data_IF_436002227402
#
_entry.id   IF_436002227402
#
_cell.length_a   1.000
_cell.length_b   1.000
_cell.length_c   1.000
_cell.angle_alpha   90.00
_cell.angle_beta   90.00
_cell.angle_gamma   90.00
#
_symmetry.space_group_name_H-M   'P 1'
#
loop_
_entity.id
_entity.type
_entity.pdbx_description
1 polymer ?
#
# COMPACT_ATOMS: atom_id res chain seq x y z
N UNK A 1 -10.44 11.09 16.37
CA UNK A 1 -9.92 9.68 17.85
C UNK A 1 -8.45 9.35 17.00
N UNK A 2 -8.30 8.48 15.47
CA UNK A 2 -7.46 7.93 14.80
C UNK A 2 -5.72 8.71 14.74
N UNK A 3 -5.57 9.74 14.64
CA UNK A 3 -4.08 10.28 14.56
C UNK A 3 -3.54 10.58 15.17
N UNK A 4 -3.93 10.79 16.81
CA UNK A 4 -3.47 10.71 17.99
C UNK A 4 -2.97 9.43 18.40
N UNK A 5 -3.38 8.64 17.84
CA UNK A 5 -2.67 7.19 18.42
C UNK A 5 -1.49 6.76 17.15
N UNK A 6 -1.22 7.27 15.96
CA UNK A 6 -0.22 6.98 14.97
C UNK A 6 0.65 7.96 15.43
N UNK A 7 0.88 9.38 16.16
CA UNK A 7 1.69 10.11 15.86
C UNK A 7 1.88 10.82 17.50
N UNK A 8 2.87 9.95 17.87
CA UNK A 8 3.37 10.23 19.80
C UNK A 8 3.85 11.41 19.80
N UNK A 9 3.52 12.50 19.19
CA UNK A 9 3.88 13.89 19.38
C UNK A 9 4.03 14.67 20.97
N UNK A 10 5.49 14.76 21.79
CA UNK A 10 5.41 15.04 22.75
C UNK A 10 4.49 16.01 23.77
N UNK A 11 4.00 16.07 24.45
CA UNK A 11 3.70 17.45 25.65
C UNK A 11 1.69 16.90 25.41
N UNK A 12 1.10 16.30 25.88
CA UNK A 12 -0.57 16.16 26.05
C UNK A 12 -1.28 15.82 24.67
N UNK A 13 -1.75 14.93 24.48
CA UNK A 13 -2.67 14.18 23.66
C UNK A 13 -3.90 14.59 22.90
N UNK A 14 -3.91 16.38 23.40
CA UNK A 14 -4.98 17.32 22.68
C UNK A 14 -4.55 17.72 21.14
N UNK A 15 -5.12 16.57 20.13
CA UNK A 15 -5.17 16.95 18.69
C UNK A 15 -6.39 17.80 18.37
N UNK A 16 -6.16 18.68 17.58
CA UNK A 16 -7.49 19.56 16.92
C UNK A 16 -7.89 18.43 15.86
N UNK A 17 -8.98 18.18 15.91
CA UNK A 17 -9.66 17.63 14.92
C UNK A 17 -10.06 18.63 13.82
N UNK A 18 -9.02 18.36 12.56
CA UNK A 18 -9.46 19.27 11.21
C UNK A 18 -10.00 18.30 10.60
N UNK A 19 -11.08 19.07 9.10
CA UNK A 19 -11.74 18.19 8.24
C UNK A 19 -10.69 17.36 7.48
N UNK A 20 -9.39 17.66 7.38
CA UNK A 20 -8.08 16.57 6.33
C UNK A 20 -8.23 15.33 7.27
N UNK A 21 -8.05 15.61 8.47
CA UNK A 21 -7.55 14.57 9.22
C UNK A 21 -8.55 13.14 9.00
N UNK A 22 -10.13 14.20 9.53
CA UNK A 22 -11.03 12.93 9.32
C UNK A 22 -11.48 12.18 7.99
N UNK A 23 -11.10 13.18 6.40
CA UNK A 23 -10.66 12.29 5.45
C UNK A 23 -10.15 11.11 5.62
N UNK A 24 -8.74 11.46 5.95
CA UNK A 24 -7.46 10.89 5.83
C UNK A 24 -7.80 9.07 6.39
N UNK A 25 -8.24 9.67 7.98
CA UNK A 25 -8.66 8.33 8.69
C UNK A 25 -9.82 7.22 8.03
N UNK A 26 -10.81 8.07 7.62
CA UNK A 26 -11.65 7.38 6.61
C UNK A 26 -11.37 6.84 5.36
N UNK A 27 -10.26 7.40 5.22
CA UNK A 27 -9.39 6.50 3.56
C UNK A 27 -8.71 5.23 4.24
N UNK A 28 -8.30 5.93 5.34
CA UNK A 28 -7.13 4.62 5.34
C UNK A 28 -8.20 3.64 6.35
N UNK A 29 -9.27 3.97 6.87
CA UNK A 29 -10.21 2.77 7.46
C UNK A 29 -10.60 1.75 6.16
N UNK A 30 -11.09 2.55 5.11
CA UNK A 30 -11.54 1.96 3.85
C UNK A 30 -10.67 1.11 3.73
N UNK A 31 -9.72 1.66 3.48
CA UNK A 31 -8.20 0.66 2.67
C UNK A 31 -8.31 -0.55 3.17
N UNK A 32 -7.80 -0.65 5.13
CA UNK A 32 -7.75 -1.90 5.59
C UNK A 32 -8.77 -2.70 5.52
N UNK A 33 -9.85 -2.24 5.63
CA UNK A 33 -11.01 -2.98 5.41
C UNK A 33 -11.18 -4.03 3.76
N UNK A 34 -10.80 -3.28 2.93
CA UNK A 34 -10.39 -3.63 1.96
C UNK A 34 -9.85 -4.70 1.39
N UNK A 35 -8.36 -4.43 2.12
CA UNK A 35 -7.49 -5.64 2.06
C UNK A 35 -7.55 -7.17 2.58
N UNK A 36 -8.29 -6.56 4.19
CA UNK A 36 -8.67 -8.05 4.69
C UNK A 36 -9.34 -8.21 4.18
N UNK A 37 -10.46 -8.07 3.35
CA UNK A 37 -11.47 -8.75 2.45
C UNK A 37 -10.89 -9.72 1.23
N UNK A 38 -9.38 -8.69 0.62
CA UNK A 38 -8.82 -9.54 -0.66
C UNK A 38 -8.05 -9.88 -0.38
N UNK A 39 -8.13 -10.45 0.85
CA UNK A 39 -7.04 -11.48 1.38
C UNK A 39 -8.27 -13.06 1.47
N UNK A 40 -9.35 -12.76 1.78
CA UNK A 40 -10.16 -14.03 1.59
C UNK A 40 -10.81 -14.27 0.16
N UNK A 41 -11.06 -12.99 -0.59
CA UNK A 41 -11.27 -13.69 -1.94
C UNK A 41 -10.09 -13.96 -2.86
N UNK A 42 -8.81 -13.75 -2.03
CA UNK A 42 -7.56 -14.21 -3.14
C UNK A 42 -7.79 -13.63 -4.46
N UNK A 43 -7.70 -11.89 -4.19
CA UNK A 43 -7.29 -10.80 -4.99
C UNK A 43 -6.14 -10.72 -5.37
N UNK A 44 -4.82 -11.09 -4.61
CA UNK A 44 -3.52 -11.00 -4.74
C UNK A 44 -3.08 -11.68 -5.49
N UNK A 45 -2.23 -11.23 -6.54
CA UNK A 45 -1.44 -11.99 -7.62
C UNK A 45 0.22 -11.65 -7.61
N UNK A 46 0.64 -12.57 -8.00
CA UNK A 46 2.21 -11.96 -7.89
C UNK A 46 2.73 -11.91 -9.49
N UNK A 47 3.42 -10.83 -9.64
CA UNK A 47 4.43 -10.78 -11.37
C UNK A 47 5.67 -10.74 -10.57
N UNK A 48 6.68 -10.90 -11.68
CA UNK A 48 7.72 -11.32 -11.30
C UNK A 48 8.92 -10.34 -12.72
N UNK A 49 9.42 -9.64 -11.98
CA UNK A 49 10.13 -8.83 -12.80
C UNK A 49 11.81 -9.33 -13.32
N UNK A 50 12.74 -9.84 -14.14
CA UNK A 50 13.58 -10.38 -14.38
C UNK A 50 15.03 -8.71 -13.63
N UNK A 51 15.56 -9.63 -13.42
CA UNK A 51 16.87 -8.65 -12.48
C UNK A 51 17.91 -9.49 -13.85
N UNK A 52 18.30 -8.34 -14.32
CA UNK A 52 19.95 -8.28 -15.34
C UNK A 52 21.04 -7.65 -15.23
N UNK A 53 22.27 -8.86 -15.15
CA UNK A 53 23.42 -8.76 -14.97
C UNK A 53 24.33 -7.60 -15.94
N UNK A 54 24.37 -6.23 -15.18
CA UNK A 54 25.20 -5.70 -16.15
C UNK A 54 26.13 -5.71 -17.10
N UNK A 55 27.13 -6.50 -16.36
CA UNK A 55 28.29 -6.95 -17.37
C UNK A 55 28.35 -8.64 -18.22
N UNK A 56 27.25 -9.70 -17.65
CA UNK A 56 27.16 -10.46 -18.74
C UNK A 56 25.87 -10.47 -19.51
N UNK A 57 24.77 -9.57 -19.26
CA UNK A 57 23.53 -9.00 -19.91
C UNK A 57 22.46 -10.06 -19.81
N UNK A 58 23.08 -11.40 -18.95
CA UNK A 58 22.13 -12.22 -18.20
C UNK A 58 21.37 -12.16 -17.65
N UNK A 59 20.35 -13.24 -17.75
CA UNK A 59 18.93 -12.99 -16.14
C UNK A 59 19.76 -13.34 -14.85
N UNK A 60 19.87 -12.41 -13.60
CA UNK A 60 20.65 -13.03 -12.58
C UNK A 60 20.19 -13.69 -12.04
N UNK A 61 18.28 -13.20 -11.85
CA UNK A 61 17.15 -13.80 -10.95
C UNK A 61 15.86 -12.78 -11.41
N UNK A 62 14.82 -13.17 -10.36
CA UNK A 62 13.76 -12.27 -10.57
C UNK A 62 13.14 -12.04 -9.18
N UNK A 63 12.64 -10.35 -9.17
CA UNK A 63 12.09 -10.17 -8.47
C UNK A 63 10.54 -10.65 -8.23
N UNK A 64 9.66 -10.86 -6.86
CA UNK A 64 8.40 -10.85 -6.83
C UNK A 64 7.48 -10.01 -6.25
N UNK A 65 6.80 -9.74 -7.33
CA UNK A 65 6.42 -8.13 -7.18
C UNK A 65 4.23 -8.76 -6.86
N UNK A 66 4.32 -8.15 -5.13
CA UNK A 66 3.20 -9.10 -5.18
C UNK A 66 1.75 -7.57 -6.20
N UNK A 67 0.34 -7.93 -6.44
CA UNK A 67 -0.26 -7.17 -7.40
C UNK A 67 -1.65 -7.43 -6.61
N UNK A 68 -2.31 -6.28 -6.58
CA UNK A 68 -3.49 -6.23 -6.03
C UNK A 68 -5.07 -5.80 -6.93
N UNK A 69 -5.32 -7.21 -7.49
CA UNK A 69 -6.50 -6.61 -8.45
C UNK A 69 -8.06 -6.42 -7.96
N UNK A 70 -8.27 -5.55 -8.09
CA UNK A 70 -9.84 -4.85 -7.55
C UNK A 70 -11.12 -6.13 -8.44
N UNK A 71 -12.56 -6.14 -7.71
CA UNK A 71 -13.29 -6.29 -8.62
C UNK A 71 -13.45 -5.41 -10.21
N UNK A 72 -13.48 -4.42 -10.04
CA UNK A 72 -13.71 -3.67 -11.51
C UNK A 72 -12.55 -3.78 -12.38
N UNK A 73 -11.47 -4.76 -11.83
CA UNK A 73 -10.31 -4.83 -12.51
C UNK A 73 -9.15 -3.84 -12.24
N UNK A 74 -9.69 -3.03 -11.66
CA UNK A 74 -8.21 -1.82 -11.49
C UNK A 74 -7.44 -2.42 -10.83
N UNK A 75 -6.01 -2.38 -10.47
CA UNK A 75 -5.06 -2.71 -9.72
C UNK A 75 -5.14 -1.29 -8.72
N UNK A 76 -4.58 -1.68 -7.62
CA UNK A 76 -4.28 -0.84 -6.37
C UNK A 76 -2.72 -0.53 -6.46
N UNK A 77 -2.45 0.90 -6.85
CA UNK A 77 -0.95 0.85 -6.69
C UNK A 77 -0.99 0.63 -5.40
N UNK A 78 0.28 -0.20 -4.99
CA UNK A 78 1.00 -0.68 -3.58
C UNK A 78 1.81 0.62 -3.01
N UNK A 79 2.52 1.61 -4.04
CA UNK A 79 3.38 2.25 -4.04
C UNK A 79 3.37 3.62 -4.96
N UNK A 80 3.16 4.94 -4.10
CA UNK A 80 2.70 5.93 -4.76
C UNK A 80 3.94 5.98 -5.67
N UNK A 81 4.61 5.75 -7.20
CA UNK A 81 5.74 6.29 -7.84
C UNK A 81 6.92 5.16 -7.60
N UNK A 82 6.70 3.89 -8.06
CA UNK A 82 7.86 2.95 -8.78
C UNK A 82 7.54 3.22 -9.99
N UNK A 83 7.87 4.04 -11.06
CA UNK A 83 8.38 4.50 -12.50
C UNK A 83 9.27 5.75 -12.35
N UNK A 84 10.14 5.09 -12.59
CA UNK A 84 11.49 6.07 -13.11
C UNK A 84 11.26 7.34 -13.83
#
# INVERSE_FOLDING_TARGET
MYFAKRNPVTTSGIQRFTHEIGTESKTNFNLYHQLRKSVEQKDFEVWFQPQIDMTTLSVSGFEALLRWKKADGAYVSLVSSFLC
#
